data_IF_159213723622
#
_entry.id   IF_159213723622
#
_cell.length_a   1.000
_cell.length_b   1.000
_cell.length_c   1.000
_cell.angle_alpha   90.00
_cell.angle_beta   90.00
_cell.angle_gamma   90.00
#
_symmetry.space_group_name_H-M   'P 1'
#
loop_
_entity.id
_entity.type
_entity.pdbx_description
1 polymer ?
#
# COMPACT_ATOMS: atom_id res chain seq x y z
N UNK A 1 1.33 -57.81 0.99
CA UNK A 1 1.74 -57.07 -0.41
C UNK A 1 1.99 -55.84 -0.01
N UNK A 2 3.16 -55.30 0.24
CA UNK A 2 3.72 -54.21 -0.27
C UNK A 2 2.90 -52.76 -1.06
N UNK A 3 3.37 -51.88 -1.82
CA UNK A 3 4.37 -50.58 -1.24
C UNK A 3 3.00 -49.28 -1.12
N UNK A 4 3.71 -48.44 -0.56
CA UNK A 4 3.17 -47.27 -0.77
C UNK A 4 3.09 -46.48 -2.14
N UNK A 5 2.09 -45.47 -1.77
CA UNK A 5 1.86 -44.37 -2.89
C UNK A 5 1.75 -43.09 -2.13
N UNK A 6 2.54 -42.82 -1.52
CA UNK A 6 3.15 -41.44 -1.63
C UNK A 6 2.90 -40.47 -2.65
N UNK A 7 2.13 -39.33 -2.58
CA UNK A 7 1.84 -38.72 -3.52
C UNK A 7 1.91 -37.30 -3.02
N UNK A 8 2.66 -36.64 -1.59
CA UNK A 8 2.65 -35.25 -2.23
C UNK A 8 2.13 -34.41 -1.28
N UNK A 9 1.71 -33.82 -0.17
CA UNK A 9 1.30 -32.54 -0.38
C UNK A 9 2.47 -31.65 -1.01
N UNK A 10 1.88 -31.75 -2.29
CA UNK A 10 2.61 -30.60 -3.22
C UNK A 10 2.80 -29.19 -2.47
N UNK A 11 3.81 -28.77 -1.80
CA UNK A 11 4.15 -27.47 -1.41
C UNK A 11 3.25 -26.61 -0.48
N UNK A 12 3.51 -26.40 0.53
CA UNK A 12 2.66 -25.10 1.13
C UNK A 12 2.64 -24.14 0.06
N UNK A 13 1.39 -24.14 -0.22
CA UNK A 13 0.82 -22.67 -1.36
C UNK A 13 0.95 -21.86 0.38
N UNK A 14 2.34 -20.84 0.50
CA UNK A 14 2.28 -20.08 1.81
C UNK A 14 1.35 -19.46 0.56
N UNK A 15 0.16 -18.47 1.31
CA UNK A 15 -0.58 -17.74 0.65
C UNK A 15 0.17 -16.30 0.58
N UNK A 16 0.64 -15.82 -0.84
CA UNK A 16 1.80 -14.45 -0.36
C UNK A 16 0.96 -13.65 0.53
N UNK A 17 1.76 -13.52 1.65
CA UNK A 17 1.24 -12.70 3.18
C UNK A 17 0.38 -11.35 2.34
N UNK A 18 -0.50 -11.63 2.60
CA UNK A 18 -1.53 -10.51 2.41
C UNK A 18 -1.86 -9.59 3.17
N UNK A 19 -0.37 -9.48 3.86
CA UNK A 19 -0.54 -8.04 5.15
C UNK A 19 -0.23 -6.57 4.68
N UNK A 20 -1.34 -6.54 5.22
CA UNK A 20 -1.40 -4.77 4.43
C UNK A 20 -0.46 -4.22 5.17
N UNK A 21 0.41 -3.38 4.35
CA UNK A 21 1.70 -2.52 4.87
C UNK A 21 1.21 -1.04 4.36
N UNK A 22 1.98 0.10 4.71
CA UNK A 22 2.01 1.44 4.66
C UNK A 22 2.46 1.39 3.05
N UNK A 23 2.01 2.02 2.13
CA UNK A 23 2.94 2.09 0.96
C UNK A 23 2.94 4.09 0.32
N UNK A 24 3.61 4.36 0.00
CA UNK A 24 3.41 5.92 -0.63
C UNK A 24 3.18 5.99 -1.99
N UNK A 25 2.40 6.19 -2.37
CA UNK A 25 2.07 6.56 -3.80
C UNK A 25 2.27 7.78 -4.45
N UNK A 26 3.11 8.13 -5.28
CA UNK A 26 3.44 9.20 -6.28
C UNK A 26 2.29 9.38 -7.44
N UNK A 27 2.00 10.31 -7.70
CA UNK A 27 1.26 10.52 -8.75
C UNK A 27 1.74 11.77 -9.37
N UNK A 28 1.79 11.96 -10.92
CA UNK A 28 1.66 13.04 -11.62
C UNK A 28 0.51 14.36 -11.01
N UNK A 29 1.47 15.42 -11.25
CA UNK A 29 0.67 16.41 -10.74
C UNK A 29 -0.38 17.29 -11.59
N UNK A 30 -0.07 17.20 -13.16
CA UNK A 30 -0.53 17.76 -14.43
C UNK A 30 -1.80 17.39 -14.52
N UNK A 31 -2.46 18.34 -14.09
CA UNK A 31 -3.94 18.55 -14.94
C UNK A 31 -5.29 18.02 -14.04
N UNK A 32 -5.66 18.24 -12.77
CA UNK A 32 -6.51 18.59 -12.18
C UNK A 32 -6.64 19.81 -11.53
N UNK A 33 -7.70 20.66 -11.55
CA UNK A 33 -7.70 22.17 -11.04
C UNK A 33 -8.77 21.67 -10.01
N UNK A 34 -8.60 20.37 -9.25
CA UNK A 34 -9.64 19.33 -8.37
C UNK A 34 -8.99 19.43 -7.07
N UNK A 35 -9.84 19.27 -5.81
CA UNK A 35 -8.90 19.06 -4.95
C UNK A 35 -8.07 17.84 -4.44
N UNK A 36 -7.05 17.73 -4.81
CA UNK A 36 -5.77 16.61 -4.52
C UNK A 36 -6.27 15.89 -3.39
N UNK A 37 -7.15 15.79 -1.99
CA UNK A 37 -7.97 14.77 -1.48
C UNK A 37 -8.99 14.23 -2.49
N UNK A 38 -9.75 14.79 -2.77
CA UNK A 38 -10.69 13.88 -3.78
C UNK A 38 -10.18 13.05 -5.04
N UNK A 39 -9.32 13.76 -5.50
CA UNK A 39 -8.37 12.75 -6.45
C UNK A 39 -8.01 11.37 -5.91
N UNK A 40 -6.86 11.69 -4.80
CA UNK A 40 -6.28 10.83 -4.01
C UNK A 40 -7.45 9.54 -3.18
N UNK A 41 -8.75 9.92 -2.77
CA UNK A 41 -9.88 9.42 -2.76
C UNK A 41 -10.29 8.18 -3.67
N UNK A 42 -10.84 8.83 -4.82
CA UNK A 42 -10.99 8.46 -5.92
C UNK A 42 -10.36 7.22 -6.40
N UNK A 43 -8.78 7.73 -6.46
CA UNK A 43 -7.40 6.63 -7.18
C UNK A 43 -8.18 5.67 -6.29
N UNK A 44 -7.83 5.84 -4.87
CA UNK A 44 -8.12 4.63 -3.98
C UNK A 44 -9.56 4.28 -3.58
N UNK A 45 -10.50 4.51 -3.99
CA UNK A 45 -11.87 3.76 -4.29
C UNK A 45 -12.40 2.76 -5.08
N UNK A 46 -11.43 3.31 -6.52
CA UNK A 46 -11.06 2.64 -7.87
C UNK A 46 -10.49 1.10 -7.44
N UNK A 47 -9.50 0.83 -6.50
CA UNK A 47 -8.82 -0.18 -6.21
C UNK A 47 -9.30 -1.05 -5.00
N UNK A 48 -9.91 -0.18 -4.17
CA UNK A 48 -10.74 -0.72 -2.81
C UNK A 48 -11.96 -0.86 -2.94
N UNK A 49 -12.98 -0.28 -3.94
CA UNK A 49 -14.11 -0.76 -4.13
C UNK A 49 -15.13 0.17 -3.56
N UNK A 50 -14.58 1.09 -2.74
CA UNK A 50 -15.84 1.87 -1.60
C UNK A 50 -14.75 3.24 -1.46
N UNK A 51 -16.07 3.91 -1.24
CA UNK A 51 -15.32 5.56 -0.72
C UNK A 51 -14.81 5.31 0.93
N UNK A 52 -16.03 4.39 1.84
CA UNK A 52 -15.39 4.42 3.32
C UNK A 52 -13.74 3.17 3.02
N UNK A 53 -13.64 2.31 2.54
CA UNK A 53 -12.54 1.36 2.47
C UNK A 53 -11.19 2.51 1.97
N UNK A 54 -11.83 3.59 1.29
CA UNK A 54 -10.41 3.97 0.43
C UNK A 54 -9.73 5.06 2.05
N UNK A 55 -10.89 5.91 2.22
CA UNK A 55 -10.89 6.76 3.28
C UNK A 55 -9.87 6.19 4.69
N UNK A 56 -10.53 5.13 4.83
CA UNK A 56 -10.02 4.18 6.15
C UNK A 56 -8.15 3.55 5.83
N UNK A 57 -8.20 3.43 4.60
CA UNK A 57 -6.62 3.08 3.93
C UNK A 57 -6.00 4.30 4.02
N UNK A 58 -6.37 5.36 3.38
CA UNK A 58 -5.50 6.86 3.50
C UNK A 58 -5.10 7.25 4.55
N UNK A 59 -3.88 6.85 4.97
CA UNK A 59 -2.77 7.80 5.98
C UNK A 59 -2.64 9.01 6.33
N UNK A 60 -2.19 9.39 4.77
CA UNK A 60 -1.77 10.90 4.06
C UNK A 60 -1.70 11.41 3.00
N UNK A 61 -2.51 12.18 2.87
CA UNK A 61 -2.75 12.89 1.33
C UNK A 61 -1.69 14.28 1.54
N UNK A 62 -0.24 14.18 0.30
CA UNK A 62 0.60 15.01 0.86
C UNK A 62 0.14 16.16 -1.11
N UNK A 63 -0.54 17.19 -0.12
CA UNK A 63 -0.75 18.43 -0.48
C UNK A 63 0.23 19.57 -1.34
N UNK A 64 1.01 19.28 -1.06
CA UNK A 64 2.24 20.79 -1.07
C UNK A 64 3.61 20.45 -1.68
N UNK A 65 4.46 20.02 -2.00
CA UNK A 65 5.44 19.25 -2.15
C UNK A 65 5.93 18.59 -2.56
N UNK A 66 5.35 17.05 -2.44
CA UNK A 66 5.57 16.04 -3.09
C UNK A 66 3.79 15.62 -3.53
N UNK A 67 3.57 15.26 -5.27
CA UNK A 67 2.13 15.02 -5.29
C UNK A 67 2.28 13.38 -5.11
N UNK A 68 1.00 12.93 -4.12
CA UNK A 68 0.59 12.01 -3.69
C UNK A 68 0.46 11.53 -2.62
N UNK A 69 -0.17 10.24 -1.91
CA UNK A 69 -0.48 9.79 -0.62
C UNK A 69 0.28 8.87 0.02
N UNK A 70 0.16 8.72 1.08
CA UNK A 70 0.15 7.04 1.65
C UNK A 70 -0.38 6.75 2.24
N UNK A 71 -0.86 5.29 1.95
CA UNK A 71 -1.94 4.30 2.25
C UNK A 71 -1.89 2.61 2.68
N UNK A 72 -2.65 2.08 2.97
CA UNK A 72 -2.15 0.99 3.95
C UNK A 72 -2.85 -0.19 2.87
N UNK A 73 -2.18 -0.47 1.88
CA UNK A 73 -2.60 -1.17 0.62
C UNK A 73 -1.82 -3.21 1.34
N UNK A 74 -2.73 -4.18 0.25
CA UNK A 74 -2.29 -5.22 0.23
C UNK A 74 -1.39 -5.04 -0.98
N UNK A 75 -0.24 -6.29 -1.25
CA UNK A 75 0.88 -6.34 -2.15
C UNK A 75 -0.41 -6.56 -3.82
N UNK A 76 -1.46 -6.90 -4.03
CA UNK A 76 -2.45 -7.25 -4.92
C UNK A 76 -3.07 -5.76 -5.05
N UNK A 77 -3.06 -5.04 -4.44
CA UNK A 77 -3.58 -3.47 -4.00
C UNK A 77 -2.58 -2.85 -4.90
N UNK A 78 -1.71 -2.67 -4.48
CA UNK A 78 -0.33 -1.93 -5.00
C UNK A 78 -0.33 -2.28 -6.55
N UNK A 79 -0.25 -3.22 -7.04
CA UNK A 79 -0.06 -4.15 -7.92
C UNK A 79 -1.53 -3.03 -9.16
N UNK A 80 -2.54 -3.11 -8.99
CA UNK A 80 -3.71 -2.24 -9.29
C UNK A 80 -3.18 -0.66 -9.43
N UNK A 81 -3.03 -0.36 -8.11
CA UNK A 81 -2.56 1.60 -7.77
C UNK A 81 -1.73 1.40 -8.90
N UNK A 82 -0.65 0.81 -9.09
CA UNK A 82 0.68 1.10 -9.80
C UNK A 82 -0.06 1.38 -11.47
N UNK A 83 -1.06 0.45 -11.95
CA UNK A 83 -1.37 0.65 -13.25
C UNK A 83 -2.75 1.76 -13.70
N UNK A 84 -2.86 2.53 -12.52
CA UNK A 84 -3.71 3.61 -12.66
C UNK A 84 -2.82 4.51 -13.52
N UNK A 85 -3.79 5.80 -14.14
CA UNK A 85 -2.88 6.52 -14.87
C UNK A 85 -2.98 7.81 -14.28
N UNK A 86 -1.71 8.31 -14.29
CA UNK A 86 -1.17 9.03 -12.92
C UNK A 86 -0.75 8.96 -12.03
N UNK A 87 -0.51 7.34 -11.59
CA UNK A 87 0.41 7.25 -10.42
C UNK A 87 1.66 7.22 -11.63
N UNK A 88 3.14 7.19 -10.70
CA UNK A 88 4.40 7.33 -11.11
C UNK A 88 4.95 6.05 -10.71
N UNK A 89 4.76 6.25 -8.94
CA UNK A 89 5.52 5.16 -8.43
C UNK A 89 5.03 4.89 -6.84
N UNK A 90 5.05 3.51 -6.74
CA UNK A 90 4.44 3.31 -5.73
C UNK A 90 5.64 2.71 -4.78
N UNK A 91 5.95 2.78 -3.83
CA UNK A 91 7.02 3.12 -2.27
C UNK A 91 6.98 2.32 -1.27
N UNK A 92 7.38 1.46 -0.64
CA UNK A 92 6.81 0.73 0.47
C UNK A 92 7.50 1.66 1.66
N UNK A 93 6.27 2.37 2.66
CA UNK A 93 7.01 3.12 3.71
C UNK A 93 7.42 2.58 4.81
N UNK A 94 9.09 3.07 4.82
CA UNK A 94 9.86 2.86 5.94
C UNK A 94 9.65 3.48 6.98
N UNK A 95 8.93 2.43 8.23
CA UNK A 95 8.74 3.46 9.53
C UNK A 95 9.82 2.80 10.12
N UNK A 96 11.26 4.14 10.02
CA UNK A 96 12.63 4.28 11.44
C UNK A 96 12.12 4.63 12.26
N UNK A 97 11.65 3.35 13.23
CA UNK A 97 12.01 3.02 14.59
C UNK A 97 12.99 4.12 15.25
N UNK A 98 12.84 5.06 15.72
CA UNK A 98 13.90 6.28 16.54
C UNK A 98 13.62 5.68 18.07
N UNK A 99 15.01 5.13 18.27
CA UNK A 99 15.46 4.77 19.54
C UNK A 99 15.62 5.79 20.47
N UNK A 100 14.37 6.35 20.78
CA UNK A 100 14.78 7.69 21.45
C UNK A 100 15.56 6.78 23.01
N UNK A 101 17.12 6.62 22.77
CA UNK A 101 17.95 6.80 23.67
C UNK A 101 17.50 7.64 24.98
N UNK A 102 16.64 7.36 25.71
CA UNK A 102 16.70 7.45 27.26
C UNK A 102 18.41 7.81 27.75
N UNK A 103 18.13 9.43 27.95
CA UNK A 103 19.50 9.70 28.60
C UNK A 103 19.47 9.58 29.48
N UNK A 104 19.39 8.50 29.94
CA UNK A 104 19.96 8.51 31.90
C UNK A 104 21.16 9.54 32.21
N UNK A 105 20.44 10.72 32.52
CA UNK A 105 21.88 11.62 33.38
C UNK A 105 21.60 11.31 34.24
N UNK A 106 22.99 10.81 34.55
CA UNK A 106 23.87 9.81 36.42
C UNK A 106 23.80 11.13 37.12
#
# INVERSE_FOLDING_TARGET
>A
MADSSESTPSSGVTPASSEAAVYIVYTDQDNSNEDPEAYHVRTLTSVLGSEEAAKGALIYSYKTAMHGFSAKLTPEQVAEISKQPGVLQVVKSQTVQLHSATASFS
#
